data_IF_886394385397
#
_entry.id   IF_886394385397
#
_cell.length_a   1.000
_cell.length_b   1.000
_cell.length_c   1.000
_cell.angle_alpha   90.00
_cell.angle_beta   90.00
_cell.angle_gamma   90.00
#
_symmetry.space_group_name_H-M   'P 1'
#
loop_
_entity.id
_entity.type
_entity.pdbx_description
1 polymer ?
#
# COMPACT_ATOMS: atom_id res chain seq x y z
N UNK A 1 -41.30 19.60 -10.27
CA UNK A 1 -41.65 18.74 -11.70
C UNK A 1 -40.34 19.03 -12.11
N UNK A 2 -39.42 17.99 -11.60
CA UNK A 2 -38.88 16.81 -11.22
C UNK A 2 -37.54 17.00 -10.48
N UNK A 3 -36.79 16.64 -9.10
CA UNK A 3 -36.20 16.74 -8.28
C UNK A 3 -35.24 15.21 -9.03
N UNK A 4 -34.57 15.07 -9.53
CA UNK A 4 -33.85 13.68 -9.82
C UNK A 4 -32.07 13.98 -9.20
N UNK A 5 -32.72 13.75 -7.81
CA UNK A 5 -31.67 13.09 -7.08
C UNK A 5 -31.65 10.98 -7.07
N UNK A 6 -30.63 10.74 -7.57
CA UNK A 6 -30.71 9.57 -7.34
C UNK A 6 -28.92 9.49 -7.59
N UNK A 7 -28.02 9.88 -6.77
CA UNK A 7 -26.63 9.61 -6.25
C UNK A 7 -26.63 8.59 -6.08
N UNK A 8 -26.70 7.18 -6.60
CA UNK A 8 -26.72 5.88 -6.16
C UNK A 8 -24.83 5.99 -5.27
N UNK A 9 -25.39 6.07 -4.47
CA UNK A 9 -23.69 5.30 -3.91
C UNK A 9 -23.63 3.70 -4.58
N UNK A 10 -22.83 4.39 -5.27
CA UNK A 10 -21.85 3.31 -6.13
C UNK A 10 -20.85 2.48 -4.98
N UNK A 11 -21.44 1.43 -4.16
CA UNK A 11 -20.44 1.03 -3.26
C UNK A 11 -18.76 0.84 -4.04
N UNK A 12 -17.74 2.11 -3.45
CA UNK A 12 -16.94 2.27 -3.98
C UNK A 12 -16.16 0.96 -3.97
N UNK A 13 -15.34 0.12 -5.01
CA UNK A 13 -15.18 -1.22 -5.13
C UNK A 13 -13.53 -1.09 -4.39
N UNK A 14 -13.66 -2.11 -3.33
CA UNK A 14 -11.95 -1.93 -2.49
C UNK A 14 -11.22 -2.41 -3.34
N UNK A 15 -10.15 -1.95 -2.56
CA UNK A 15 -8.61 -3.02 -3.31
C UNK A 15 -8.55 -4.06 -2.35
N UNK A 16 -9.09 -4.08 -0.98
CA UNK A 16 -9.04 -5.28 -0.38
C UNK A 16 -9.77 -6.24 -0.73
N UNK A 17 -10.62 -6.41 -1.58
CA UNK A 17 -11.83 -6.98 -2.50
C UNK A 17 -11.51 -7.64 -3.36
N UNK A 18 -9.99 -7.56 -3.91
CA UNK A 18 -9.12 -7.68 -5.51
C UNK A 18 -8.92 -8.98 -5.43
N UNK A 19 -9.37 -10.13 -5.95
CA UNK A 19 -8.79 -11.40 -6.04
C UNK A 19 -7.53 -11.60 -6.00
N UNK A 20 -6.64 -12.60 -5.38
CA UNK A 20 -5.29 -12.39 -5.25
C UNK A 20 -4.67 -13.68 -4.86
N UNK A 21 -3.35 -13.93 -5.03
CA UNK A 21 -2.70 -15.09 -4.44
C UNK A 21 -3.05 -15.50 -3.18
N UNK A 22 -2.73 -16.81 -2.95
CA UNK A 22 -2.68 -17.02 -1.73
C UNK A 22 -1.61 -16.90 -0.76
N UNK A 23 -0.16 -16.15 -1.54
CA UNK A 23 0.79 -15.77 -0.41
C UNK A 23 0.46 -14.31 -0.70
N UNK A 24 0.39 -13.39 -1.34
CA UNK A 24 -0.23 -12.14 -1.25
C UNK A 24 -1.68 -11.99 0.08
N UNK A 25 -2.72 -13.17 0.41
CA UNK A 25 -3.87 -13.31 1.30
C UNK A 25 -3.61 -13.46 2.81
N UNK A 26 -1.96 -14.12 2.37
CA UNK A 26 -1.31 -14.56 3.96
C UNK A 26 -0.65 -13.43 4.08
N UNK A 27 -0.13 -13.00 3.67
CA UNK A 27 0.83 -11.60 4.13
C UNK A 27 0.42 -10.49 4.07
N UNK A 28 -0.82 -10.69 3.55
CA UNK A 28 -1.69 -8.90 4.07
C UNK A 28 -2.38 -9.58 5.30
N UNK A 29 -3.07 -10.65 5.57
CA UNK A 29 -3.24 -10.92 7.14
C UNK A 29 -2.56 -11.11 8.30
N UNK A 30 -0.83 -11.46 8.04
CA UNK A 30 0.31 -11.02 8.72
C UNK A 30 0.37 -9.71 9.22
N UNK A 31 0.76 -8.81 7.97
CA UNK A 31 1.12 -7.48 8.46
C UNK A 31 -0.13 -6.74 8.91
N UNK A 32 -1.81 -7.45 8.56
CA UNK A 32 -3.01 -6.75 9.14
C UNK A 32 -2.84 -6.65 10.55
N UNK A 33 -2.70 -8.31 11.18
CA UNK A 33 -2.65 -8.34 12.41
C UNK A 33 -1.71 -7.86 13.26
N UNK A 34 -0.10 -7.91 12.93
CA UNK A 34 0.73 -7.36 13.42
C UNK A 34 0.96 -5.58 14.00
N UNK A 35 0.00 -4.91 13.03
CA UNK A 35 -0.40 -3.07 12.49
C UNK A 35 -1.24 -3.21 13.75
N UNK A 36 -2.03 -3.81 13.50
CA UNK A 36 -3.34 -3.69 15.23
C UNK A 36 -2.74 -4.36 16.48
N UNK A 37 -2.19 -5.31 16.76
CA UNK A 37 -1.31 -5.77 17.86
C UNK A 37 -0.38 -4.37 18.08
N UNK A 38 0.73 -3.78 17.27
CA UNK A 38 1.40 -2.70 17.32
C UNK A 38 1.03 -1.12 17.42
N UNK A 39 -0.71 -1.28 17.75
CA UNK A 39 -1.29 0.42 17.53
C UNK A 39 -0.70 1.47 15.98
N UNK A 40 -0.14 0.39 15.03
CA UNK A 40 0.10 1.10 13.80
C UNK A 40 -1.00 1.22 12.69
N UNK A 41 -1.19 2.44 12.03
CA UNK A 41 -1.93 2.72 11.40
C UNK A 41 -1.92 1.77 9.74
N UNK A 42 -2.55 1.59 9.22
CA UNK A 42 -2.63 0.30 8.45
C UNK A 42 -4.39 0.37 7.87
N UNK A 43 -4.58 1.06 6.20
CA UNK A 43 -5.94 0.83 5.88
C UNK A 43 -5.64 -0.53 4.77
N UNK A 44 -6.65 -1.55 4.97
CA UNK A 44 -6.59 -2.90 4.17
C UNK A 44 -6.45 -2.44 2.80
N UNK A 45 -7.26 -1.55 2.06
CA UNK A 45 -7.18 -1.02 0.63
C UNK A 45 -5.42 -0.57 0.30
N UNK A 46 -5.11 0.22 0.91
CA UNK A 46 -3.77 0.40 0.96
C UNK A 46 -2.72 -0.82 1.13
N UNK A 47 -2.94 -1.51 2.39
CA UNK A 47 -2.00 -2.48 2.10
C UNK A 47 -2.33 -3.42 0.92
N UNK A 48 -3.19 -3.83 0.74
CA UNK A 48 -4.15 -4.46 -0.61
C UNK A 48 -3.31 -4.21 -1.72
N UNK A 49 -3.25 -2.70 -2.19
CA UNK A 49 -2.16 -1.39 -3.01
C UNK A 49 -0.85 -1.94 -3.07
N UNK A 50 -0.26 -1.90 -1.96
CA UNK A 50 1.25 -1.83 -2.14
C UNK A 50 1.57 -3.02 -1.89
N UNK A 51 0.60 -4.37 -1.66
CA UNK A 51 1.48 -5.40 -1.51
C UNK A 51 0.86 -5.86 -3.42
N UNK A 52 -0.19 -5.64 -3.58
CA UNK A 52 -0.74 -5.28 -5.18
C UNK A 52 0.30 -5.21 -6.48
N UNK A 53 1.39 -4.41 -5.79
CA UNK A 53 2.29 -3.70 -7.17
C UNK A 53 3.75 -4.28 -6.95
N UNK A 54 3.81 -5.44 -5.79
CA UNK A 54 5.01 -5.78 -5.51
C UNK A 54 4.83 -7.43 -6.49
N UNK A 55 6.24 -7.95 -7.03
CA UNK A 55 6.15 -9.51 -7.84
C UNK A 55 6.39 -9.83 -6.10
N UNK A 56 6.10 -11.30 -7.23
CA UNK A 56 6.29 -12.46 -6.31
C UNK A 56 7.43 -13.33 -7.01
N UNK A 57 8.49 -14.02 -6.19
CA UNK A 57 10.01 -14.26 -6.28
C UNK A 57 9.76 -15.81 -6.67
N UNK A 58 10.28 -15.95 -7.14
CA UNK A 58 11.12 -17.71 -7.90
C UNK A 58 10.54 -18.63 -6.29
N UNK A 59 10.62 -18.00 -5.16
CA UNK A 59 10.73 -18.56 -4.44
C UNK A 59 9.17 -18.61 -3.58
N UNK A 60 7.89 -17.80 -4.82
CA UNK A 60 6.37 -17.93 -4.35
C UNK A 60 6.70 -17.06 -2.64
N UNK A 61 7.28 -16.22 -2.89
CA UNK A 61 7.49 -15.26 -1.74
C UNK A 61 7.42 -13.53 -2.21
N UNK A 62 6.66 -12.52 -1.70
CA UNK A 62 6.69 -11.45 -2.02
C UNK A 62 7.92 -10.72 -2.03
N UNK A 63 8.23 -10.02 -3.25
CA UNK A 63 9.68 -9.29 -3.14
C UNK A 63 9.13 -7.88 -2.05
N UNK A 64 9.74 -8.39 -1.26
CA UNK A 64 10.29 -7.20 -0.03
C UNK A 64 11.84 -6.14 -0.14
N UNK A 65 11.76 -5.95 -0.79
CA UNK A 65 13.24 -4.52 -1.63
C UNK A 65 12.54 -3.77 -1.30
N UNK A 66 12.91 -3.18 -0.40
CA UNK A 66 12.59 -1.46 -0.65
C UNK A 66 13.40 -0.49 -0.82
N UNK A 67 13.40 0.53 -1.89
CA UNK A 67 14.22 1.03 -1.92
C UNK A 67 13.35 2.94 -2.22
N UNK A 68 14.36 3.96 -1.98
CA UNK A 68 13.92 5.06 -2.46
C UNK A 68 13.11 5.44 -3.60
N UNK A 69 13.88 4.66 -4.86
CA UNK A 69 12.96 4.97 -5.94
C UNK A 69 11.76 4.34 -6.16
N UNK A 70 11.71 3.09 -5.42
CA UNK A 70 10.63 2.00 -5.32
C UNK A 70 9.51 2.44 -4.99
N UNK A 71 9.72 3.29 -3.19
CA UNK A 71 9.25 4.21 -2.90
C UNK A 71 8.06 5.07 -3.63
N UNK A 72 8.55 6.18 -4.32
CA UNK A 72 8.71 7.16 -5.33
C UNK A 72 8.11 6.61 -6.32
N UNK A 73 8.06 5.48 -6.94
CA UNK A 73 7.64 4.73 -7.99
C UNK A 73 6.14 4.31 -7.48
N UNK A 74 6.14 3.72 -5.96
CA UNK A 74 4.93 3.32 -6.07
C UNK A 74 3.86 4.66 -5.81
N UNK A 75 4.56 5.35 -4.71
CA UNK A 75 3.27 6.32 -4.15
C UNK A 75 3.16 7.32 -5.71
N UNK A 76 3.57 7.70 -6.49
CA UNK A 76 3.63 8.38 -7.75
C UNK A 76 3.15 8.09 -8.90
N UNK A 77 3.18 6.63 -9.08
CA UNK A 77 2.62 5.88 -10.66
C UNK A 77 1.85 4.36 -10.34
N UNK A 78 2.60 3.54 -9.61
CA UNK A 78 2.35 2.55 -9.72
C UNK A 78 1.21 1.81 -8.90
N UNK A 79 0.82 2.74 -7.86
CA UNK A 79 -0.23 2.65 -7.28
C UNK A 79 -1.52 3.14 -7.99
N UNK A 80 -1.32 4.13 -8.75
CA UNK A 80 -2.33 4.63 -9.53
C UNK A 80 -2.57 3.56 -10.74
N UNK A 81 -1.64 3.17 -11.35
CA UNK A 81 -1.89 2.23 -12.51
C UNK A 81 -2.39 1.10 -12.40
N UNK A 82 -2.13 0.56 -10.96
CA UNK A 82 -2.69 -0.64 -10.42
C UNK A 82 -4.44 -0.37 -10.29
N UNK A 83 -4.59 0.48 -9.67
CA UNK A 83 -5.77 1.06 -8.99
C UNK A 83 -7.07 1.15 -10.34
N UNK A 84 -6.05 1.84 -11.41
CA UNK A 84 -7.14 2.04 -12.62
C UNK A 84 -7.26 0.78 -13.47
N UNK A 85 -6.29 0.01 -13.16
CA UNK A 85 -6.14 -1.45 -13.84
C UNK A 85 -7.61 -2.46 -13.46
N UNK A 86 -7.56 -2.14 -11.61
CA UNK A 86 -8.15 -2.80 -11.09
C UNK A 86 -10.04 -2.20 -10.96
N UNK A 87 -10.34 -1.16 -11.82
CA UNK A 87 -11.20 -0.11 -11.74
C UNK A 87 -11.74 0.23 -9.83
N UNK A 88 -10.50 0.46 -8.95
CA UNK A 88 -10.81 0.47 -7.65
C UNK A 88 -10.13 2.02 -7.56
N UNK A 89 -10.43 3.19 -6.28
CA UNK A 89 -9.92 4.30 -6.22
C UNK A 89 -8.79 3.87 -5.83
N UNK A 90 -7.98 5.32 -5.70
CA UNK A 90 -6.33 5.02 -5.25
C UNK A 90 -6.71 4.97 -3.78
N UNK A 91 -6.12 4.28 -2.41
CA UNK A 91 -6.98 4.72 -1.18
C UNK A 91 -6.20 5.75 -0.62
N UNK A 92 -6.88 6.11 0.56
CA UNK A 92 -6.72 7.25 1.21
C UNK A 92 -5.09 6.81 2.27
N UNK A 93 -4.20 7.80 2.88
CA UNK A 93 -3.17 7.12 3.83
C UNK A 93 -2.26 5.61 3.56
N UNK A 94 -2.13 6.36 2.18
CA UNK A 94 -1.08 5.13 0.99
C UNK A 94 -0.03 5.10 1.80
N UNK A 95 0.91 6.41 2.32
CA UNK A 95 2.02 6.55 2.92
C UNK A 95 2.26 6.21 4.20
N UNK A 96 0.92 6.58 4.75
CA UNK A 96 1.11 6.34 5.99
C UNK A 96 1.23 4.71 5.98
N UNK A 97 0.05 3.97 5.34
CA UNK A 97 0.25 2.44 5.48
C UNK A 97 1.61 1.88 5.17
N UNK A 98 2.11 2.46 4.15
CA UNK A 98 3.34 2.34 3.76
C UNK A 98 4.61 1.97 4.68
N UNK A 99 5.03 3.31 5.38
CA UNK A 99 5.23 3.16 6.54
C UNK A 99 5.21 2.07 7.78
N UNK A 100 4.03 2.31 7.91
CA UNK A 100 3.84 0.65 8.85
C UNK A 100 4.07 -0.50 8.14
N UNK A 101 4.16 -0.63 7.26
CA UNK A 101 4.64 -1.85 6.10
C UNK A 101 6.14 -2.29 6.00
N UNK A 102 6.39 -0.98 6.16
CA UNK A 102 7.79 -0.87 5.89
C UNK A 102 8.36 -1.08 7.45
N UNK A 103 7.76 -0.40 8.85
CA UNK A 103 8.07 -1.38 9.68
C UNK A 103 8.04 -2.14 10.37
N UNK A 104 7.08 -3.31 10.08
CA UNK A 104 6.39 -4.48 10.11
C UNK A 104 7.55 -4.88 9.34
N UNK A 105 8.28 -5.04 8.07
CA UNK A 105 9.12 -5.80 7.25
C UNK A 105 10.44 -5.58 8.13
N UNK A 106 10.86 -4.26 8.79
CA UNK A 106 12.41 -4.42 9.69
C UNK A 106 11.71 -5.03 10.97
N UNK A 107 10.65 -4.87 11.53
CA UNK A 107 10.70 -5.74 12.95
C UNK A 107 10.74 -7.05 13.10
N UNK A 108 10.13 -7.63 11.62
CA UNK A 108 10.58 -8.86 11.56
C UNK A 108 11.79 -9.49 10.60
N UNK A 109 12.52 -8.65 10.48
CA UNK A 109 13.55 -8.83 9.53
C UNK A 109 13.57 -9.44 8.51
N UNK A 110 12.11 -9.63 7.60
CA UNK A 110 11.53 -9.61 6.26
C UNK A 110 12.31 -8.57 5.08
N UNK A 111 12.87 -7.61 5.45
CA UNK A 111 13.21 -6.43 4.51
C UNK A 111 14.62 -7.51 3.37
N UNK A 112 14.22 -7.36 2.53
CA UNK A 112 15.02 -7.82 1.24
C UNK A 112 16.26 -7.37 1.08
N UNK A 113 17.31 -8.14 0.76
CA UNK A 113 18.47 -7.49 0.60
C UNK A 113 19.17 -6.27 -0.54
N UNK A 114 19.37 -5.13 -0.31
CA UNK A 114 19.72 -4.00 -1.03
C UNK A 114 18.13 -3.23 -0.69
N UNK A 115 17.56 -3.41 0.31
CA UNK A 115 16.74 -2.33 0.61
C UNK A 115 17.55 -0.78 1.44
N UNK A 116 16.83 -0.45 1.06
CA UNK A 116 17.14 1.19 1.98
C UNK A 116 17.07 0.91 3.24
N UNK A 117 17.75 1.52 4.24
CA UNK A 117 17.09 1.60 5.90
C UNK A 117 15.95 2.16 6.11
N UNK A 118 15.31 1.39 6.88
CA UNK A 118 14.19 2.20 7.52
C UNK A 118 14.37 3.83 8.01
N UNK A 119 15.00 4.18 8.16
CA UNK A 119 15.02 5.17 8.79
C UNK A 119 15.61 6.11 7.58
N UNK A 120 16.13 6.05 6.43
CA UNK A 120 15.94 6.30 5.21
C UNK A 120 14.61 6.39 4.27
N UNK A 121 14.17 4.86 4.20
CA UNK A 121 12.41 5.04 3.84
C UNK A 121 11.34 5.78 4.17
N UNK A 122 10.92 5.99 5.87
CA UNK A 122 10.00 6.44 6.38
C UNK A 122 9.99 7.77 6.29
N UNK A 123 11.46 8.70 6.03
CA UNK A 123 12.32 10.07 6.08
C UNK A 123 11.39 10.50 4.47
N UNK A 124 11.82 9.19 3.65
CA UNK A 124 11.49 10.21 2.53
C UNK A 124 10.26 9.91 1.86
N UNK A 125 9.32 9.09 2.93
CA UNK A 125 7.36 8.50 2.86
C UNK A 125 7.38 9.89 3.36
N UNK A 126 7.94 10.63 4.36
CA UNK A 126 7.64 11.72 4.94
C UNK A 126 6.96 12.87 4.14
N UNK A 127 8.31 12.92 3.28
CA UNK A 127 8.65 14.12 2.85
C UNK A 127 7.97 13.92 0.95
N UNK A 128 7.84 12.64 0.75
CA UNK A 128 6.40 13.08 -0.80
C UNK A 128 5.28 13.32 -0.23
N UNK A 129 4.72 13.01 1.08
CA UNK A 129 3.50 13.12 1.15
C UNK A 129 3.61 14.31 1.89
N UNK A 130 4.42 15.54 2.43
CA UNK A 130 4.15 16.91 2.22
C UNK A 130 4.52 17.96 0.80
N UNK A 131 5.07 17.06 0.25
CA UNK A 131 5.16 17.53 -1.19
C UNK A 131 4.02 17.27 -2.27
N UNK A 132 3.47 16.31 -2.04
CA UNK A 132 2.16 16.28 -2.47
C UNK A 132 0.81 16.95 -1.73
N UNK A 133 1.09 17.30 -0.73
CA UNK A 133 -0.14 18.17 -0.45
C UNK A 133 0.32 19.81 -0.30
N UNK A 134 1.11 19.95 -1.15
CA UNK A 134 1.72 21.22 -1.40
C UNK A 134 1.68 21.62 -2.97
N UNK A 135 1.37 20.70 -3.61
CA UNK A 135 1.24 21.16 -4.60
C UNK A 135 -0.63 20.52 -5.11
N UNK A 136 -0.98 20.93 -4.41
CA UNK A 136 -2.90 21.30 -4.55
C UNK A 136 -3.06 22.92 -4.69
#
# INVERSE_FOLDING_TARGET
MIKHSFEGARASRRACRIPTSSIRDRHRKDVARWALANGQPLTRDALAVIIGTREITAEATIDTTWTIDSVTGLLTWQAGSWCGRHRVPVPEGLGESLSSYVRYLSRNRLLGTGSNTVSQLIEWITDLETDIDSGS
#
